data_IF_462934947822
#
_entry.id   IF_462934947822
#
_cell.length_a   1.000
_cell.length_b   1.000
_cell.length_c   1.000
_cell.angle_alpha   90.00
_cell.angle_beta   90.00
_cell.angle_gamma   90.00
#
_symmetry.space_group_name_H-M   'P 1'
#
loop_
_entity.id
_entity.type
_entity.pdbx_description
1 polymer ?
#
# COMPACT_ATOMS: atom_id res chain seq x y z
N UNK A 1 -18.62 -0.64 -8.99
CA UNK A 1 -17.71 -0.44 -7.92
C UNK A 1 -16.36 -0.11 -8.41
N UNK A 2 -16.00 1.10 -7.14
CA UNK A 2 -14.60 1.55 -7.34
C UNK A 2 -14.02 1.03 -6.92
N UNK A 3 -12.81 0.19 -7.36
CA UNK A 3 -11.67 -0.38 -6.96
C UNK A 3 -10.71 0.43 -6.80
N UNK A 4 -9.90 0.35 -5.00
CA UNK A 4 -8.96 0.97 -5.46
C UNK A 4 -7.90 0.04 -5.17
N UNK A 5 -6.58 0.98 -4.75
CA UNK A 5 -4.69 0.22 -4.60
C UNK A 5 -4.48 1.30 -3.29
N UNK A 6 -4.22 0.94 -2.11
CA UNK A 6 -3.97 1.88 -1.12
C UNK A 6 -2.83 1.34 -0.61
N UNK A 7 -1.47 2.51 -1.28
CA UNK A 7 -0.56 1.87 -1.28
C UNK A 7 0.30 2.64 0.39
N UNK A 8 1.00 1.63 1.05
CA UNK A 8 1.66 1.94 2.23
C UNK A 8 3.03 2.55 1.64
N UNK A 9 3.32 3.80 1.95
CA UNK A 9 4.60 4.83 1.82
C UNK A 9 4.96 4.62 3.34
N UNK A 10 6.14 3.80 3.30
CA UNK A 10 7.38 4.15 4.37
C UNK A 10 9.14 4.08 3.61
N UNK A 11 9.84 4.11 4.59
CA UNK A 11 11.26 4.17 4.42
C UNK A 11 11.63 5.90 3.81
N UNK A 12 12.69 6.19 3.14
CA UNK A 12 13.20 7.29 2.85
C UNK A 12 12.45 7.88 1.68
N UNK A 13 13.26 8.53 1.12
CA UNK A 13 12.65 9.41 -0.17
C UNK A 13 12.92 8.96 -1.82
N UNK A 14 13.72 8.12 -2.36
CA UNK A 14 13.83 7.07 -3.13
C UNK A 14 12.80 5.59 -2.43
N UNK A 15 13.16 5.31 -1.97
CA UNK A 15 11.81 4.21 -1.56
C UNK A 15 10.43 4.49 -1.58
N UNK A 16 10.19 5.80 -1.24
CA UNK A 16 9.09 6.44 -1.15
C UNK A 16 8.53 6.40 -2.55
N UNK A 17 9.13 7.41 -3.65
CA UNK A 17 9.22 7.11 -5.06
C UNK A 17 8.88 5.48 -6.02
N UNK A 18 10.04 4.74 -5.31
CA UNK A 18 10.14 3.98 -6.71
C UNK A 18 8.08 2.84 -5.50
N UNK A 19 7.47 2.69 -4.21
CA UNK A 19 6.23 2.18 -4.04
C UNK A 19 5.36 3.49 -4.58
N UNK A 20 5.89 4.82 -5.13
CA UNK A 20 4.84 5.18 -5.39
C UNK A 20 4.55 4.56 -6.94
N UNK A 21 5.39 4.96 -7.57
CA UNK A 21 5.43 4.82 -8.77
C UNK A 21 5.11 3.48 -9.47
N UNK A 22 5.34 2.32 -8.79
CA UNK A 22 5.03 0.82 -9.23
C UNK A 22 3.69 0.91 -8.63
N UNK A 23 2.85 1.84 -7.67
CA UNK A 23 1.78 1.38 -7.11
C UNK A 23 0.88 2.46 -7.83
N UNK A 24 1.16 3.41 -8.54
CA UNK A 24 0.83 4.50 -10.11
C UNK A 24 0.68 3.53 -11.27
N UNK A 25 1.47 2.88 -11.27
CA UNK A 25 1.18 2.07 -13.11
C UNK A 25 0.41 1.12 -13.04
N UNK A 26 0.54 0.16 -11.65
CA UNK A 26 -0.36 -0.76 -11.12
C UNK A 26 -2.22 0.09 -10.90
N UNK A 27 -1.96 1.10 -11.08
CA UNK A 27 -3.72 1.43 -11.03
C UNK A 27 -3.45 2.01 -12.42
N UNK A 28 -3.29 2.30 -13.17
CA UNK A 28 -3.26 2.84 -14.41
C UNK A 28 -3.55 1.46 -15.37
N UNK A 29 -2.71 0.63 -15.11
CA UNK A 29 -3.00 -0.50 -16.11
C UNK A 29 -4.23 -1.37 -15.62
N UNK A 30 -4.45 -1.13 -14.51
CA UNK A 30 -6.29 -1.92 -13.77
C UNK A 30 -7.19 -0.88 -14.01
N UNK A 31 -6.88 0.18 -13.75
CA UNK A 31 -7.97 1.42 -14.25
C UNK A 31 -8.97 1.61 -12.86
N UNK A 32 -7.73 1.53 -11.75
CA UNK A 32 -8.18 1.28 -10.49
C UNK A 32 -7.91 2.90 -9.77
N UNK A 33 -8.44 3.57 -8.29
CA UNK A 33 -8.03 4.40 -7.99
C UNK A 33 -6.66 4.39 -7.52
N UNK A 34 -6.00 5.04 -7.32
CA UNK A 34 -4.57 4.78 -6.34
C UNK A 34 -4.86 6.08 -4.52
N UNK A 35 -4.74 5.28 -3.76
CA UNK A 35 -4.60 6.27 -2.59
C UNK A 35 -3.70 6.01 -1.71
N UNK A 36 -2.91 7.21 -1.66
CA UNK A 36 -1.94 6.73 -0.29
C UNK A 36 -1.91 6.80 0.57
N UNK A 37 -1.49 5.85 1.36
CA UNK A 37 -1.14 5.57 2.99
C UNK A 37 0.04 6.64 3.37
N UNK A 38 0.03 7.27 4.31
CA UNK A 38 0.83 8.06 4.56
C UNK A 38 1.41 8.51 5.67
N UNK A 39 0.52 7.37 6.64
CA UNK A 39 0.65 7.45 8.09
C UNK A 39 1.06 5.91 8.52
N UNK A 40 0.91 4.78 8.18
CA UNK A 40 1.11 3.38 8.24
C UNK A 40 2.38 3.05 8.48
N UNK A 41 3.45 3.69 7.33
CA UNK A 41 4.26 3.63 7.17
C UNK A 41 5.42 3.75 8.82
N UNK A 42 5.04 4.87 8.91
CA UNK A 42 5.79 5.69 9.84
C UNK A 42 5.29 5.40 11.92
N UNK A 43 3.92 4.74 11.54
CA UNK A 43 3.52 4.84 12.97
C UNK A 43 4.16 3.91 13.89
N UNK A 44 5.17 2.98 13.66
CA UNK A 44 6.08 2.70 14.60
C UNK A 44 7.31 3.41 14.56
N UNK A 45 7.60 3.92 13.88
CA UNK A 45 8.77 4.67 13.84
C UNK A 45 9.00 5.76 14.80
N UNK A 46 9.88 5.19 16.22
CA UNK A 46 9.82 5.92 17.41
C UNK A 46 10.87 6.53 17.38
N UNK A 47 11.50 7.18 16.69
CA UNK A 47 12.36 7.98 16.35
C UNK A 47 12.82 8.84 15.34
N UNK A 48 11.72 9.04 14.66
CA UNK A 48 11.24 9.92 13.69
C UNK A 48 12.11 10.37 12.82
N UNK A 49 13.06 9.40 12.38
CA UNK A 49 14.09 9.70 11.49
C UNK A 49 13.88 9.35 9.77
N UNK A 50 12.40 9.21 9.54
CA UNK A 50 12.06 9.38 8.80
C UNK A 50 10.60 9.71 8.27
N UNK A 51 10.34 10.63 7.46
CA UNK A 51 8.55 11.14 7.40
C UNK A 51 8.26 11.13 5.51
N UNK A 52 6.85 11.13 5.76
CA UNK A 52 6.59 10.90 4.62
C UNK A 52 6.91 12.53 3.62
N UNK A 53 7.31 12.16 2.54
CA UNK A 53 8.13 13.50 1.52
C UNK A 53 7.55 13.51 0.42
N UNK A 54 6.76 12.65 0.14
CA UNK A 54 6.11 12.77 -1.57
C UNK A 54 5.41 14.07 -1.85
N UNK A 55 4.77 14.67 -0.61
CA UNK A 55 3.63 15.48 -0.92
C UNK A 55 5.35 17.20 -0.68
N UNK A 56 6.32 17.03 -1.06
CA UNK A 56 7.21 17.88 -1.48
C UNK A 56 7.08 17.73 -2.81
N UNK A 57 7.01 16.49 -3.91
CA UNK A 57 7.33 17.01 -5.04
C UNK A 57 6.23 17.41 -5.75
N UNK A 58 5.74 17.76 -7.17
CA UNK A 58 4.13 18.72 -7.84
C UNK A 58 3.76 17.11 -8.27
N UNK A 59 3.24 16.17 -7.47
CA UNK A 59 2.58 15.32 -8.00
C UNK A 59 0.89 15.43 -7.45
N UNK A 60 -0.12 14.81 -8.01
CA UNK A 60 -1.53 14.96 -7.73
C UNK A 60 -1.39 13.10 -6.99
N UNK A 61 -1.51 13.73 -5.24
CA UNK A 61 -1.65 12.68 -4.66
C UNK A 61 -3.10 12.41 -3.92
N UNK A 62 -3.42 10.92 -4.39
CA UNK A 62 -5.09 11.39 -3.42
C UNK A 62 -4.51 10.27 -1.90
N UNK A 63 -5.03 11.11 -0.91
CA UNK A 63 -4.46 10.65 0.31
C UNK A 63 -5.99 9.79 0.75
N UNK A 64 -4.96 8.25 1.42
CA UNK A 64 -6.04 7.81 1.96
C UNK A 64 -6.57 8.29 3.17
N UNK A 65 -8.06 8.12 3.05
CA UNK A 65 -9.25 8.14 4.35
C UNK A 65 -8.60 7.54 5.54
N UNK A 66 -8.97 7.42 7.09
CA UNK A 66 -8.29 7.41 8.08
C UNK A 66 -9.03 5.91 8.47
N UNK A 67 -9.93 5.42 7.29
CA UNK A 67 -10.21 3.79 7.58
C UNK A 67 -9.91 2.75 6.73
N UNK A 68 -8.77 3.30 6.28
CA UNK A 68 -7.39 2.65 5.62
C UNK A 68 -6.07 2.68 5.76
N UNK A 69 -6.36 3.19 6.55
CA UNK A 69 -4.55 3.30 7.16
C UNK A 69 -4.64 3.67 8.75
N UNK A 70 -3.42 3.17 9.36
CA UNK A 70 -3.25 2.89 10.91
C UNK A 70 -2.15 4.26 11.07
N UNK A 71 -3.30 5.28 12.26
CA UNK A 71 -2.89 6.24 12.52
C UNK A 71 -2.40 6.43 13.94
N UNK A 72 -3.47 5.85 14.73
CA UNK A 72 -3.25 5.77 15.96
C UNK A 72 -3.14 3.84 16.36
N UNK A 73 -3.28 4.13 18.28
CA UNK A 73 -3.37 2.74 18.67
C UNK A 73 -4.88 1.81 17.81
N UNK A 74 -6.00 2.30 18.64
CA UNK A 74 -7.01 1.77 17.86
C UNK A 74 -7.05 1.22 16.74
N UNK A 75 -6.87 1.54 15.52
CA UNK A 75 -6.72 1.90 14.26
C UNK A 75 -5.50 0.68 14.26
N UNK A 76 -4.27 0.34 14.70
CA UNK A 76 -3.29 -0.29 14.37
C UNK A 76 -3.87 -1.48 15.03
N UNK A 77 -5.02 -1.78 16.39
CA UNK A 77 -5.21 -3.00 16.64
C UNK A 77 -6.27 -3.57 15.26
N UNK A 78 -7.33 -2.50 14.74
CA UNK A 78 -8.30 -2.94 13.87
C UNK A 78 -7.73 -3.59 12.63
N UNK A 79 -6.46 -2.59 12.01
CA UNK A 79 -6.07 -3.32 10.86
C UNK A 79 -4.86 -4.93 11.22
N UNK A 80 -5.00 -5.03 12.24
CA UNK A 80 -4.13 -6.19 12.15
C UNK A 80 -4.74 -7.53 12.65
N UNK A 81 -6.18 -7.05 13.25
CA UNK A 81 -7.42 -8.13 13.15
C UNK A 81 -7.46 -8.14 11.62
N UNK A 82 -7.97 -7.32 10.85
CA UNK A 82 -8.30 -7.03 9.42
C UNK A 82 -7.50 -8.18 8.35
N UNK A 83 -6.24 -8.15 9.15
CA UNK A 83 -5.59 -9.00 8.29
C UNK A 83 -5.27 -10.21 8.54
N UNK A 84 -5.33 -10.61 10.50
CA UNK A 84 -5.32 -11.66 10.58
C UNK A 84 -7.15 -12.46 9.83
N UNK A 85 -8.10 -12.07 9.28
CA UNK A 85 -9.34 -12.63 8.61
C UNK A 85 -9.27 -12.17 7.47
N UNK A 86 -8.01 -12.00 6.46
CA UNK A 86 -8.50 -11.62 5.18
C UNK A 86 -8.96 -12.82 4.42
N UNK A 87 -8.60 -14.27 4.94
CA UNK A 87 -9.19 -15.60 3.85
C UNK A 87 -10.78 -14.96 4.03
N UNK A 88 -11.11 -14.28 5.06
CA UNK A 88 -12.66 -14.31 5.45
C UNK A 88 -13.31 -12.60 4.71
N UNK A 89 -12.40 -12.04 4.14
CA UNK A 89 -13.10 -10.46 3.98
C UNK A 89 -13.03 -10.88 2.52
N UNK A 90 -14.64 -10.47 2.02
CA UNK A 90 -14.79 -9.91 0.92
C UNK A 90 -13.86 -9.09 -0.07
N UNK A 91 -13.67 -7.76 0.43
CA UNK A 91 -13.29 -6.89 -0.29
C UNK A 91 -11.95 -6.60 0.02
N UNK A 92 -11.09 -6.88 1.29
CA UNK A 92 -9.78 -6.99 1.44
C UNK A 92 -8.53 -7.44 0.87
N UNK A 93 -7.67 -7.37 0.23
CA UNK A 93 -6.49 -8.29 0.06
C UNK A 93 -5.28 -7.35 0.36
N UNK A 94 -4.84 -7.95 1.37
CA UNK A 94 -3.53 -7.46 1.66
C UNK A 94 -2.26 -7.99 1.24
N UNK A 95 -1.30 -7.20 0.09
CA UNK A 95 -0.06 -7.63 -0.16
C UNK A 95 0.95 -7.02 -0.04
N UNK A 96 2.20 -7.89 0.34
CA UNK A 96 3.43 -7.37 1.16
C UNK A 96 4.60 -8.20 0.83
N UNK A 97 5.54 -7.62 -0.01
CA UNK A 97 7.01 -8.20 -0.85
C UNK A 97 7.56 -8.73 0.08
N UNK A 98 7.48 -8.15 1.25
CA UNK A 98 8.39 -8.43 2.44
C UNK A 98 8.24 -10.26 2.81
N UNK A 99 6.77 -10.38 2.58
CA UNK A 99 6.43 -11.56 3.39
C UNK A 99 6.15 -13.15 2.28
N UNK A 100 6.61 -12.31 0.92
CA UNK A 100 6.38 -13.49 -0.30
C UNK A 100 7.58 -13.23 -1.28
N UNK A 101 8.74 -12.62 -0.87
CA UNK A 101 9.81 -12.48 -1.55
C UNK A 101 9.81 -13.96 -2.63
N UNK A 102 9.70 -14.79 -2.15
CA UNK A 102 10.01 -16.11 -3.00
C UNK A 102 8.65 -16.52 -4.06
N UNK A 103 7.64 -16.10 -3.34
CA UNK A 103 6.62 -16.27 -3.98
C UNK A 103 5.91 -14.65 -5.16
N UNK A 104 6.19 -13.90 -4.53
CA UNK A 104 5.55 -12.71 -5.46
C UNK A 104 6.24 -12.68 -7.24
N UNK A 105 5.96 -13.52 -7.76
CA UNK A 105 6.07 -12.80 -9.50
C UNK A 105 5.45 -12.29 -9.90
N UNK A 106 5.72 -11.22 -10.60
CA UNK A 106 5.54 -10.23 -11.63
C UNK A 106 4.15 -10.41 -11.95
N UNK A 107 3.79 -11.88 -12.48
CA UNK A 107 2.51 -12.38 -12.50
C UNK A 107 1.51 -12.01 -11.36
N UNK A 108 2.13 -11.90 -10.14
CA UNK A 108 1.05 -12.13 -8.95
C UNK A 108 0.25 -10.56 -8.62
N UNK A 109 1.10 -9.43 -8.47
CA UNK A 109 1.33 -8.28 -8.08
C UNK A 109 0.27 -7.82 -9.78
N UNK A 110 0.08 -8.05 -11.28
CA UNK A 110 -0.05 -7.36 -11.87
C UNK A 110 -1.41 -8.47 -12.12
N UNK A 111 -1.68 -9.34 -11.88
CA UNK A 111 -3.25 -10.31 -11.92
C UNK A 111 -3.89 -9.99 -10.46
N UNK A 112 -4.24 -9.11 -10.43
CA UNK A 112 -4.91 -8.85 -9.36
C UNK A 112 -6.87 -9.28 -8.99
N UNK A 113 -6.98 -10.01 -7.87
CA UNK A 113 -8.78 -10.38 -7.88
C UNK A 113 -9.44 -9.90 -8.38
N UNK A 114 -9.90 -10.52 -8.61
CA UNK A 114 -11.59 -9.10 -9.72
C UNK A 114 -12.65 -9.34 -8.87
N UNK A 115 -12.44 -9.95 -7.89
CA UNK A 115 -13.80 -10.49 -6.87
C UNK A 115 -13.21 -9.01 -5.54
N UNK A 116 -12.37 -8.83 -5.97
CA UNK A 116 -11.76 -7.91 -4.85
C UNK A 116 -12.03 -6.39 -4.63
N UNK A 117 -12.01 -5.60 -3.99
CA UNK A 117 -12.55 -4.02 -3.87
C UNK A 117 -11.47 -2.84 -3.31
N UNK A 118 -10.19 -3.49 -2.38
CA UNK A 118 -9.34 -2.57 -1.64
C UNK A 118 -8.21 -3.79 -1.86
N UNK A 119 -6.89 -3.12 -2.32
CA UNK A 119 -5.92 -3.64 -2.47
C UNK A 119 -4.48 -3.01 -1.56
N UNK A 120 -4.64 -3.40 -0.70
CA UNK A 120 -3.44 -3.05 0.59
C UNK A 120 -2.15 -3.18 0.12
N UNK A 121 -1.15 -2.52 -0.58
CA UNK A 121 0.21 -2.57 -0.95
C UNK A 121 1.26 -2.28 -0.26
N UNK A 122 1.81 -3.23 0.13
CA UNK A 122 3.73 -2.96 1.24
C UNK A 122 4.77 -3.50 0.57
N UNK A 123 5.99 -2.92 0.67
CA UNK A 123 6.70 -3.08 0.00
C UNK A 123 8.10 -2.08 -0.21
N UNK A 124 9.08 -2.63 -1.10
CA UNK A 124 9.71 -1.63 -1.41
C UNK A 124 9.98 -1.29 -2.70
N UNK A 125 9.67 -2.71 -3.58
CA UNK A 125 9.32 -2.77 -4.59
C UNK A 125 10.42 -2.25 -5.89
N UNK A 126 11.75 -2.10 -5.38
CA UNK A 126 12.85 -2.25 -6.15
C UNK A 126 13.00 -2.68 -7.32
N UNK A 127 12.59 -3.36 -7.35
CA UNK A 127 13.11 -4.81 -8.75
C UNK A 127 12.45 -3.99 -10.16
N UNK A 128 13.54 -4.04 -11.18
CA UNK A 128 12.54 -4.00 -12.32
C UNK A 128 11.73 -5.09 -12.99
N UNK A 129 11.56 -6.20 -11.81
CA UNK A 129 10.55 -6.83 -11.97
C UNK A 129 9.18 -6.43 -12.07
N UNK A 130 8.60 -5.67 -11.57
CA UNK A 130 7.33 -4.58 -11.35
C UNK A 130 6.87 -3.76 -11.59
#
# INVERSE_FOLDING_TARGET
MIKNIIVKISEGIGNQLFMYSNAYALSKKNNYNLLIDNTTGYFKDHNKVRSFLLDKFEVNLNIAPKNYKIYDFPSYIKFNFLKKIQVFSKDNVFINESLDINKMTYFNIISLPLNKNNFFIGGNFESEKY
#
